data_IF_939860112545
#
_entry.id   IF_939860112545
#
_cell.length_a   1.000
_cell.length_b   1.000
_cell.length_c   1.000
_cell.angle_alpha   90.00
_cell.angle_beta   90.00
_cell.angle_gamma   90.00
#
_symmetry.space_group_name_H-M   'P 1'
#
loop_
_entity.id
_entity.type
_entity.pdbx_description
1 polymer ?
#
# COMPACT_ATOMS: atom_id res chain seq x y z
N UNK A 1 32.82 22.49 28.84
CA UNK A 1 33.17 21.81 27.50
C UNK A 1 32.82 20.39 27.28
N UNK A 2 32.82 19.39 28.47
CA UNK A 2 32.49 17.90 28.37
C UNK A 2 30.98 17.55 28.28
N UNK A 3 30.18 18.46 28.97
CA UNK A 3 28.34 18.79 29.18
C UNK A 3 28.12 18.53 27.46
N UNK A 4 28.53 19.59 27.03
CA UNK A 4 28.30 19.70 25.44
C UNK A 4 28.35 18.81 24.41
N UNK A 5 29.57 18.38 24.63
CA UNK A 5 29.89 16.29 23.79
C UNK A 5 28.78 15.61 23.90
N UNK A 6 27.98 15.56 25.69
CA UNK A 6 27.24 14.65 26.14
C UNK A 6 26.10 14.62 25.37
N UNK A 7 25.43 16.07 25.64
CA UNK A 7 24.25 16.15 25.06
C UNK A 7 24.15 15.82 23.39
N UNK A 8 24.99 16.13 22.89
CA UNK A 8 25.02 16.05 20.75
C UNK A 8 25.10 14.27 20.86
N UNK A 9 25.76 13.50 21.76
CA UNK A 9 26.04 12.05 21.21
C UNK A 9 24.60 11.58 21.78
N UNK A 10 23.50 12.15 22.68
CA UNK A 10 22.50 11.39 23.38
C UNK A 10 21.38 11.80 21.76
N UNK A 11 21.64 13.18 21.69
CA UNK A 11 20.60 13.37 20.32
C UNK A 11 20.78 12.20 19.23
N UNK A 12 21.71 11.97 18.74
CA UNK A 12 22.01 10.51 17.60
C UNK A 12 21.64 9.58 17.71
N UNK A 13 21.64 9.37 19.34
CA UNK A 13 21.12 7.79 19.22
C UNK A 13 19.57 7.48 19.44
N UNK A 14 18.58 8.67 19.71
CA UNK A 14 17.46 9.09 19.40
C UNK A 14 17.30 8.89 17.84
N UNK A 15 17.66 9.52 17.29
CA UNK A 15 17.28 9.49 15.82
C UNK A 15 17.60 7.64 14.97
N UNK A 16 18.62 7.07 15.68
CA UNK A 16 18.70 5.53 15.39
C UNK A 16 17.43 5.10 15.41
N UNK A 17 16.63 5.00 16.61
CA UNK A 17 15.32 4.45 16.76
C UNK A 17 14.19 4.72 16.14
N UNK A 18 14.35 5.89 15.38
CA UNK A 18 12.76 6.59 14.89
C UNK A 18 12.05 5.55 13.50
N UNK A 19 12.45 5.01 13.14
CA UNK A 19 12.36 4.16 11.69
C UNK A 19 11.60 2.95 12.39
N UNK A 20 10.40 2.68 12.36
CA UNK A 20 9.50 1.78 12.37
C UNK A 20 9.78 0.63 11.58
N UNK A 21 10.02 -0.52 11.86
CA UNK A 21 10.75 -1.84 11.31
C UNK A 21 9.26 -1.86 10.63
N UNK A 22 8.24 -1.83 10.62
CA UNK A 22 6.77 -2.45 10.07
C UNK A 22 6.22 -1.31 9.28
N UNK A 23 6.24 -1.76 8.02
CA UNK A 23 5.64 -1.11 6.63
C UNK A 23 4.58 -1.52 5.94
N UNK A 24 3.52 -0.58 5.42
CA UNK A 24 2.52 -1.25 4.27
C UNK A 24 3.06 -2.11 3.13
N UNK A 25 2.46 -2.74 2.97
CA UNK A 25 2.57 -3.23 1.28
C UNK A 25 1.30 -3.44 1.00
N UNK A 26 1.46 -3.07 -0.58
CA UNK A 26 0.22 -3.11 -1.61
C UNK A 26 0.22 -3.99 -2.63
N UNK A 27 -0.39 -5.02 -2.57
CA UNK A 27 0.06 -6.24 -3.40
C UNK A 27 -1.21 -6.70 -4.49
N UNK A 28 -1.09 -5.95 -5.83
CA UNK A 28 -2.34 -6.68 -6.32
C UNK A 28 -1.97 -7.58 -7.57
N UNK A 29 -3.05 -8.42 -8.24
CA UNK A 29 -2.97 -9.65 -8.36
C UNK A 29 -3.94 -9.62 -10.16
N UNK A 30 -3.89 -10.98 -10.21
CA UNK A 30 -4.81 -11.44 -11.59
C UNK A 30 -6.04 -12.46 -10.68
N UNK A 31 -7.06 -12.05 -10.68
CA UNK A 31 -7.85 -12.63 -9.94
C UNK A 31 -9.02 -14.04 -10.81
N UNK A 32 -8.47 -14.19 -12.18
CA UNK A 32 -8.82 -15.44 -12.77
C UNK A 32 -7.61 -16.57 -12.01
N UNK A 33 -6.81 -16.33 -11.07
CA UNK A 33 -5.71 -17.78 -10.97
C UNK A 33 -6.12 -17.58 -9.26
N UNK A 34 -7.61 -17.22 -8.99
CA UNK A 34 -8.23 -17.61 -7.80
C UNK A 34 -7.98 -16.23 -6.50
N UNK A 35 -6.95 -15.76 -7.16
CA UNK A 35 -6.89 -14.21 -5.92
C UNK A 35 -8.26 -13.53 -6.08
N UNK A 36 -8.42 -12.97 -4.70
CA UNK A 36 -9.26 -12.03 -4.59
C UNK A 36 -9.23 -10.96 -4.41
N UNK A 37 -7.76 -10.01 -5.33
CA UNK A 37 -7.90 -8.53 -5.16
C UNK A 37 -6.74 -7.96 -5.30
N UNK A 38 -6.63 -7.03 -4.13
CA UNK A 38 -5.63 -6.27 -3.53
C UNK A 38 -5.62 -6.78 -2.45
N UNK A 39 -4.18 -7.59 -1.93
CA UNK A 39 -3.60 -7.59 -0.66
C UNK A 39 -3.52 -6.36 0.21
N UNK A 40 -3.66 -5.87 1.49
CA UNK A 40 -2.74 -5.04 2.06
C UNK A 40 -2.17 -5.80 3.74
N UNK A 41 -0.71 -5.96 3.45
CA UNK A 41 -0.04 -6.42 4.13
C UNK A 41 0.81 -5.53 5.10
N UNK A 42 0.87 -5.74 6.42
CA UNK A 42 2.38 -5.42 7.49
C UNK A 42 3.71 -6.05 6.93
N UNK A 43 4.74 -5.39 6.64
CA UNK A 43 6.01 -6.17 6.36
C UNK A 43 7.05 -5.72 7.30
N UNK A 44 7.32 -6.37 8.43
CA UNK A 44 8.40 -6.21 9.08
C UNK A 44 9.65 -6.49 8.70
N UNK A 45 10.51 -5.44 8.57
CA UNK A 45 12.02 -5.53 8.52
C UNK A 45 13.14 -6.51 9.05
N UNK A 46 12.91 -6.30 10.12
CA UNK A 46 13.32 -6.50 11.03
C UNK A 46 13.65 -8.46 11.25
N UNK A 47 12.59 -9.01 10.51
CA UNK A 47 12.48 -10.47 10.67
C UNK A 47 12.08 -10.94 9.14
N UNK A 48 11.51 -10.14 8.08
CA UNK A 48 10.82 -10.93 6.94
C UNK A 48 9.58 -11.26 7.10
N UNK A 49 8.70 -11.01 8.00
CA UNK A 49 7.31 -12.15 8.29
C UNK A 49 6.33 -10.57 7.99
N UNK A 50 5.28 -11.31 7.20
CA UNK A 50 4.34 -10.77 6.61
C UNK A 50 2.80 -11.00 7.37
N UNK A 51 2.18 -9.87 7.68
CA UNK A 51 0.91 -10.15 8.30
C UNK A 51 -0.26 -9.44 7.62
N UNK A 52 -1.49 -10.29 6.88
CA UNK A 52 -2.54 -9.82 6.10
C UNK A 52 -3.12 -8.64 6.70
N UNK A 53 -3.02 -7.46 6.34
CA UNK A 53 -4.13 -6.69 6.96
C UNK A 53 -5.71 -6.51 6.61
N UNK A 54 -5.75 -6.52 5.56
CA UNK A 54 -6.90 -6.15 4.59
C UNK A 54 -7.18 -7.16 3.24
N UNK A 55 -8.01 -7.74 2.62
CA UNK A 55 -8.29 -8.17 1.53
C UNK A 55 -9.43 -7.06 1.40
N UNK A 56 -8.98 -6.41 -0.21
CA UNK A 56 -10.06 -5.51 -1.11
C UNK A 56 -10.48 -6.43 -2.18
N UNK A 57 -12.06 -6.89 -2.28
CA UNK A 57 -11.97 -7.90 -3.03
C UNK A 57 -12.77 -7.70 -4.28
N UNK A 58 -13.47 -5.98 -4.64
CA UNK A 58 -13.61 -5.38 -4.99
C UNK A 58 -13.44 -5.08 -6.80
N UNK A 59 -11.61 -5.03 -6.54
CA UNK A 59 -10.89 -5.19 -7.84
C UNK A 59 -11.36 -5.98 -8.73
N UNK A 60 -11.02 -5.96 -9.75
CA UNK A 60 -10.74 -7.36 -10.69
C UNK A 60 -9.68 -7.48 -11.38
N UNK A 61 -8.74 -8.15 -11.27
CA UNK A 61 -7.45 -8.44 -11.82
C UNK A 61 -6.55 -7.09 -11.62
N UNK A 62 -6.54 -6.41 -10.28
CA UNK A 62 -5.85 -5.43 -10.14
C UNK A 62 -4.73 -5.49 -10.49
N UNK A 63 -3.71 -5.68 -11.72
CA UNK A 63 -2.61 -6.56 -12.34
C UNK A 63 -1.40 -4.97 -11.78
N UNK A 64 -2.33 -3.87 -11.62
CA UNK A 64 -1.23 -2.69 -11.50
C UNK A 64 -1.64 -1.72 -10.45
N UNK A 65 -0.92 -1.38 -9.81
CA UNK A 65 -0.54 -0.02 -8.43
C UNK A 65 -0.52 1.39 -8.95
N UNK A 66 -0.90 2.00 -7.99
CA UNK A 66 0.12 3.53 -8.07
C UNK A 66 -0.56 4.44 -6.60
N UNK A 67 0.30 4.58 -5.86
CA UNK A 67 0.05 5.46 -4.70
C UNK A 67 0.37 7.06 -5.32
N UNK A 68 -0.59 7.85 -5.00
CA UNK A 68 -0.56 9.47 -5.13
C UNK A 68 0.79 9.80 -4.39
N UNK A 69 1.56 11.17 -4.31
CA UNK A 69 2.17 11.19 -3.72
C UNK A 69 2.37 11.80 -2.45
N UNK A 70 1.02 12.41 -2.71
CA UNK A 70 0.94 12.60 -1.04
C UNK A 70 0.39 11.65 0.13
N UNK A 71 0.83 9.82 -0.53
CA UNK A 71 0.24 9.14 0.25
C UNK A 71 -1.17 8.68 0.65
N UNK A 72 -2.32 9.87 0.49
CA UNK A 72 -3.63 9.42 0.97
C UNK A 72 -4.20 8.74 -0.37
N UNK A 73 -4.05 8.59 -1.28
CA UNK A 73 -4.82 7.69 -2.56
C UNK A 73 -4.37 6.84 -3.16
N UNK A 74 -4.69 5.69 -3.06
CA UNK A 74 -4.03 4.56 -4.43
C UNK A 74 -4.73 4.12 -5.57
N UNK A 75 -4.22 4.12 -6.63
CA UNK A 75 -4.89 3.89 -7.67
C UNK A 75 -4.51 2.71 -8.18
N UNK A 76 -6.05 1.81 -8.65
CA UNK A 76 -5.74 0.15 -8.90
C UNK A 76 -6.08 0.18 -10.90
N UNK A 77 -5.47 -0.28 -11.94
CA UNK A 77 -5.81 -0.61 -13.25
C UNK A 77 -7.09 -1.69 -12.52
N UNK A 78 -8.00 -2.34 -13.50
CA UNK A 78 -8.50 -3.46 -13.40
C UNK A 78 -8.40 -4.57 -15.26
N UNK A 79 -7.72 -5.23 -14.85
CA UNK A 79 -7.93 -6.21 -15.89
C UNK A 79 -9.16 -7.14 -16.02
N UNK A 80 -10.27 -6.91 -17.09
CA UNK A 80 -11.63 -7.43 -17.06
C UNK A 80 -11.89 -7.74 -18.44
N UNK A 81 -13.33 -8.78 -18.71
CA UNK A 81 -13.90 -8.99 -19.62
C UNK A 81 -14.01 -7.62 -20.70
N UNK A 82 -14.10 -8.06 -22.07
CA UNK A 82 -13.87 -6.83 -22.77
C UNK A 82 -15.63 -5.99 -22.33
N UNK A 83 -14.78 -4.42 -22.22
CA UNK A 83 -15.83 -3.85 -21.96
C UNK A 83 -16.07 -3.46 -20.56
N UNK A 84 -15.19 -4.23 -19.84
CA UNK A 84 -15.15 -3.79 -18.17
C UNK A 84 -13.80 -3.55 -17.42
N UNK A 85 -12.65 -3.63 -18.62
CA UNK A 85 -11.78 -2.66 -17.61
C UNK A 85 -12.01 -1.31 -17.44
N UNK A 86 -10.49 -0.75 -16.16
CA UNK A 86 -11.25 0.38 -15.66
C UNK A 86 -10.02 0.91 -14.71
N UNK A 87 -10.24 2.15 -13.87
CA UNK A 87 -9.33 2.16 -12.55
C UNK A 87 -10.20 2.52 -11.40
N UNK A 88 -9.89 1.77 -10.87
CA UNK A 88 -10.34 2.03 -9.16
C UNK A 88 -9.54 2.89 -8.38
N UNK A 89 -10.38 3.94 -7.91
CA UNK A 89 -9.47 5.21 -6.77
C UNK A 89 -9.79 4.26 -4.99
N UNK A 90 -9.08 4.43 -4.68
CA UNK A 90 -8.99 4.55 -3.40
C UNK A 90 -8.31 5.18 -1.81
N UNK A 91 -9.10 5.59 -1.15
CA UNK A 91 -8.03 6.50 -0.30
C UNK A 91 -7.14 5.26 0.73
N UNK A 92 -6.39 5.96 1.46
CA UNK A 92 -5.08 5.40 2.03
C UNK A 92 -5.72 5.93 3.98
N UNK A 93 -5.94 5.01 4.47
CA UNK A 93 -6.04 5.19 6.38
C UNK A 93 -4.82 5.51 6.73
N UNK A 94 -4.48 6.28 7.36
CA UNK A 94 -3.01 6.89 7.35
C UNK A 94 -2.51 5.65 8.87
N UNK A 95 -3.53 5.48 9.59
CA UNK A 95 -2.73 4.55 10.84
C UNK A 95 -2.00 3.21 10.00
N UNK A 96 -3.02 2.31 9.59
CA UNK A 96 -3.16 1.21 9.26
C UNK A 96 -3.05 0.86 7.91
N UNK A 97 -2.91 1.74 6.82
CA UNK A 97 -2.31 1.56 5.67
C UNK A 97 -3.89 1.04 4.89
N UNK A 98 -5.04 0.69 5.36
CA UNK A 98 -5.81 -0.12 4.98
C UNK A 98 -7.11 0.78 4.04
N UNK A 99 -7.34 0.25 3.02
CA UNK A 99 -7.66 0.84 1.84
C UNK A 99 -9.37 0.98 1.85
N UNK A 100 -9.97 2.39 1.26
CA UNK A 100 -11.47 2.47 1.12
C UNK A 100 -11.66 2.69 -0.21
N UNK A 101 -12.33 2.47 -0.50
CA UNK A 101 -13.04 2.31 -2.46
C UNK A 101 -13.49 3.83 -2.00
N UNK A 102 -12.98 4.87 -3.02
CA UNK A 102 -14.10 5.60 -3.46
C UNK A 102 -14.31 5.67 -4.84
N UNK A 103 -14.17 5.35 -5.97
CA UNK A 103 -15.05 4.91 -6.78
C UNK A 103 -14.04 4.11 -8.23
N UNK A 104 -14.86 4.01 -9.29
CA UNK A 104 -14.32 3.46 -10.66
C UNK A 104 -14.96 3.57 -11.55
N UNK A 105 -14.10 4.22 -12.68
CA UNK A 105 -14.24 4.20 -13.88
C UNK A 105 -13.70 3.72 -14.95
N UNK A 106 -14.50 3.31 -15.78
CA UNK A 106 -14.42 2.66 -16.80
C UNK A 106 -13.14 2.63 -18.29
N UNK A 107 -12.56 1.94 -18.29
CA UNK A 107 -11.75 1.93 -19.69
C UNK A 107 -12.40 2.08 -21.22
N UNK A 108 -13.60 1.38 -20.76
CA UNK A 108 -14.75 1.18 -22.29
C UNK A 108 -13.59 -0.27 -22.82
N UNK A 109 -12.60 -0.37 -22.36
CA UNK A 109 -11.45 -1.42 -22.94
C UNK A 109 -11.71 -2.38 -22.42
N UNK A 110 -10.96 -3.73 -22.41
CA UNK A 110 -10.00 -4.60 -21.80
C UNK A 110 -9.07 -4.77 -20.29
N UNK A 111 -8.61 -3.24 -20.48
CA UNK A 111 -7.28 -2.79 -19.67
C UNK A 111 -7.43 -1.07 -19.94
N UNK A 112 -7.35 -0.96 -18.79
CA UNK A 112 -6.55 0.66 -18.56
C UNK A 112 -6.16 1.57 -20.25
#
# INVERSE_FOLDING_TARGET
MKKLFTVTALLFSLMVNAQSPKEVLYVGTYSTRGSEGIYVLEFDRANGSLKQLQTVSNAKSPSFLAIHPTGKFLYSVNEAAPNSGGVSSYTIEPKTGKLTMMNQQSSHGRGP
#
